data_IF_646093987072
#
_entry.id   IF_646093987072
#
_cell.length_a   1.000
_cell.length_b   1.000
_cell.length_c   1.000
_cell.angle_alpha   90.00
_cell.angle_beta   90.00
_cell.angle_gamma   90.00
#
_symmetry.space_group_name_H-M   'P 1'
#
loop_
_entity.id
_entity.type
_entity.pdbx_description
1 polymer ?
#
# COMPACT_ATOMS: atom_id res chain seq x y z
N UNK A 1 -7.45 25.82 -17.10
CA UNK A 1 -6.57 25.15 -17.85
C UNK A 1 -7.36 23.54 -18.01
N UNK A 2 -6.82 22.82 -18.86
CA UNK A 2 -7.14 21.53 -19.40
C UNK A 2 -6.38 20.71 -18.30
N UNK A 3 -6.90 19.93 -17.51
CA UNK A 3 -6.18 18.84 -16.58
C UNK A 3 -5.02 18.02 -17.10
N UNK A 4 -4.00 18.18 -16.89
CA UNK A 4 -2.79 16.91 -17.83
C UNK A 4 -3.11 15.77 -17.79
N UNK A 5 -2.54 15.09 -18.47
CA UNK A 5 -2.81 13.30 -18.48
C UNK A 5 -1.32 12.89 -18.28
N UNK A 6 -1.71 11.02 -17.93
CA UNK A 6 -0.38 10.52 -18.02
C UNK A 6 0.25 10.53 -19.35
N UNK A 7 -0.27 10.59 -20.41
CA UNK A 7 0.36 10.83 -21.61
C UNK A 7 1.24 11.79 -21.94
N UNK A 8 0.92 12.72 -21.51
CA UNK A 8 1.84 14.32 -21.43
C UNK A 8 3.12 14.26 -20.61
N UNK A 9 3.06 13.26 -19.90
CA UNK A 9 4.54 13.42 -19.32
C UNK A 9 5.59 12.51 -20.00
N UNK A 10 6.79 12.71 -19.85
CA UNK A 10 8.07 11.86 -20.74
C UNK A 10 8.70 10.85 -19.13
N UNK A 11 8.28 10.80 -18.16
CA UNK A 11 8.73 10.47 -17.32
C UNK A 11 8.18 8.97 -16.56
N UNK A 12 8.73 8.05 -16.23
CA UNK A 12 8.34 6.60 -15.89
C UNK A 12 7.32 6.88 -15.18
N UNK A 13 5.76 5.42 -15.07
CA UNK A 13 4.96 6.06 -14.22
C UNK A 13 5.11 6.07 -12.62
N UNK A 14 6.61 5.28 -12.10
CA UNK A 14 6.81 5.19 -10.98
C UNK A 14 8.15 5.33 -10.88
N UNK A 15 8.67 6.22 -9.89
CA UNK A 15 10.38 6.95 -10.31
C UNK A 15 10.49 7.80 -9.05
N UNK A 16 11.70 7.14 -8.40
CA UNK A 16 12.55 8.44 -7.16
C UNK A 16 12.72 9.35 -7.88
N UNK A 17 12.81 10.80 -7.04
CA UNK A 17 13.40 11.67 -7.11
C UNK A 17 13.54 12.26 -5.92
N UNK A 18 14.77 13.49 -6.09
CA UNK A 18 15.28 14.54 -5.00
C UNK A 18 13.91 15.23 -4.53
N UNK A 19 13.76 15.63 -3.59
CA UNK A 19 12.71 16.56 -3.38
C UNK A 19 13.34 17.35 -2.37
N UNK A 20 13.56 18.48 -2.47
CA UNK A 20 14.03 19.48 -1.38
C UNK A 20 12.81 20.71 -1.20
N UNK A 21 11.83 20.19 -0.75
CA UNK A 21 10.58 20.98 -0.49
C UNK A 21 10.09 21.12 0.85
N UNK A 22 10.50 21.90 1.71
CA UNK A 22 10.00 22.18 2.95
C UNK A 22 9.32 21.41 3.46
N UNK A 23 9.71 20.01 4.60
CA UNK A 23 9.17 19.31 5.35
C UNK A 23 7.76 19.99 5.84
N UNK A 24 6.40 19.82 6.14
CA UNK A 24 6.09 20.35 6.68
C UNK A 24 6.68 19.00 7.84
N UNK A 25 6.34 20.29 9.41
CA UNK A 25 6.47 19.15 10.60
C UNK A 25 5.21 18.05 10.87
N UNK A 26 5.29 17.19 11.39
CA UNK A 26 4.64 16.23 11.34
C UNK A 26 4.25 15.82 12.78
N UNK A 27 2.94 16.61 13.65
CA UNK A 27 3.04 16.27 15.14
C UNK A 27 2.84 14.74 15.32
N UNK A 28 3.74 13.74 15.60
CA UNK A 28 4.19 12.60 15.69
C UNK A 28 5.69 12.13 17.06
N UNK A 29 5.57 11.33 17.61
CA UNK A 29 7.13 11.17 18.32
C UNK A 29 8.27 10.97 17.52
N UNK A 30 9.39 11.44 17.89
CA UNK A 30 10.58 11.62 17.26
C UNK A 30 11.27 9.48 16.90
N UNK A 31 10.52 8.79 17.55
CA UNK A 31 11.12 7.88 17.08
C UNK A 31 9.88 6.48 15.67
N UNK A 32 8.76 7.79 15.49
CA UNK A 32 7.99 7.28 14.78
C UNK A 32 8.55 7.63 13.36
N UNK A 33 8.42 6.34 12.47
CA UNK A 33 8.17 6.18 10.84
C UNK A 33 6.93 7.61 9.94
N UNK A 34 7.86 8.37 9.67
CA UNK A 34 6.61 9.35 9.05
C UNK A 34 6.65 9.41 7.85
N UNK A 35 5.34 9.21 7.24
CA UNK A 35 4.58 9.16 5.67
C UNK A 35 3.55 10.23 5.54
N UNK A 36 4.35 11.27 4.46
CA UNK A 36 3.68 12.16 3.55
C UNK A 36 3.25 11.58 2.07
N UNK A 37 1.64 11.63 2.04
CA UNK A 37 1.36 11.62 0.70
C UNK A 37 0.35 12.56 0.42
N UNK A 38 0.72 13.46 -0.82
CA UNK A 38 0.05 14.47 -1.04
C UNK A 38 -0.57 13.23 -2.58
N UNK A 39 -2.08 13.87 -3.13
CA UNK A 39 -2.45 12.81 -4.11
C UNK A 39 -3.13 14.26 -5.30
N UNK A 40 -3.28 14.47 -6.32
CA UNK A 40 -3.77 15.12 -6.84
C UNK A 40 -4.68 14.09 -8.24
N UNK A 41 -5.81 14.46 -8.76
CA UNK A 41 -6.15 14.07 -9.67
C UNK A 41 -5.82 14.59 -11.31
N UNK A 42 -5.95 13.77 -12.20
CA UNK A 42 -5.18 14.68 -13.24
C UNK A 42 -6.58 14.21 -13.98
N UNK A 43 -6.56 14.40 -15.59
CA UNK A 43 -7.75 14.01 -16.26
C UNK A 43 -8.25 12.65 -16.54
N UNK A 44 -9.14 12.80 -16.80
CA UNK A 44 -10.33 10.97 -16.10
C UNK A 44 -9.97 10.52 -15.00
N UNK A 45 -9.84 9.25 -15.20
CA UNK A 45 -9.26 8.30 -13.88
C UNK A 45 -8.38 8.32 -13.08
N UNK A 46 -6.91 9.37 -13.92
CA UNK A 46 -5.65 9.15 -13.40
C UNK A 46 -5.61 9.99 -12.60
N UNK A 47 -4.20 9.41 -11.59
CA UNK A 47 -4.03 9.99 -10.72
C UNK A 47 -2.87 10.32 -10.12
N UNK A 48 -1.80 11.42 -9.87
CA UNK A 48 -0.69 11.49 -9.05
C UNK A 48 -0.10 11.41 -7.79
N UNK A 49 0.73 10.91 -7.36
CA UNK A 49 0.87 10.27 -5.61
C UNK A 49 1.94 11.21 -5.59
N UNK A 50 2.83 11.51 -4.66
CA UNK A 50 4.28 12.00 -4.27
C UNK A 50 3.98 11.25 -2.86
N UNK A 51 4.85 10.78 -2.29
CA UNK A 51 5.18 9.75 -1.19
C UNK A 51 6.71 10.66 -0.65
N UNK A 52 6.67 11.07 0.44
CA UNK A 52 8.13 11.12 1.33
C UNK A 52 7.61 10.46 2.52
N UNK A 53 9.36 10.44 3.40
CA UNK A 53 9.21 10.08 4.05
C UNK A 53 10.26 11.02 5.23
N UNK A 54 9.74 11.76 6.15
CA UNK A 54 9.65 12.92 7.01
C UNK A 54 11.52 12.56 7.60
N UNK A 55 11.99 11.64 7.95
CA UNK A 55 12.96 11.52 8.48
C UNK A 55 14.44 10.94 7.28
N UNK A 56 13.94 11.42 6.32
CA UNK A 56 14.87 11.03 4.84
C UNK A 56 14.83 12.72 4.20
N UNK A 57 15.27 13.66 4.49
CA UNK A 57 15.14 14.55 3.54
C UNK A 57 16.05 14.39 2.01
N UNK A 58 15.34 14.75 0.77
CA UNK A 58 16.00 14.37 -0.59
C UNK A 58 15.44 13.08 -0.80
N UNK A 59 14.64 12.66 -0.14
CA UNK A 59 14.15 10.80 -1.29
C UNK A 59 12.45 10.78 -1.13
N UNK A 60 11.88 11.59 -2.69
CA UNK A 60 10.86 11.25 -2.65
C UNK A 60 10.43 10.35 -3.91
N UNK A 61 9.11 9.91 -3.55
CA UNK A 61 8.66 9.03 -4.98
C UNK A 61 7.57 10.04 -5.71
N UNK A 62 7.27 9.63 -7.06
CA UNK A 62 6.32 10.07 -7.73
C UNK A 62 5.74 8.61 -8.01
N UNK A 63 4.43 8.65 -8.05
CA UNK A 63 3.95 7.02 -8.38
C UNK A 63 2.32 7.63 -9.20
N UNK A 64 1.54 7.05 -10.34
CA UNK A 64 0.62 7.42 -10.73
C UNK A 64 -0.19 5.98 -10.91
N UNK A 65 -1.34 5.96 -10.93
CA UNK A 65 -2.38 5.30 -10.86
C UNK A 65 -3.35 5.37 -12.57
N UNK A 66 -4.61 4.55 -12.32
CA UNK A 66 -5.40 5.17 -13.73
C UNK A 66 -6.49 3.63 -13.49
N UNK A 67 -7.52 3.94 -14.06
CA UNK A 67 -8.72 2.83 -13.73
C UNK A 67 -8.56 2.18 -15.47
N UNK A 68 -8.90 0.86 -14.93
CA UNK A 68 -9.30 0.11 -16.42
C UNK A 68 -10.51 0.91 -17.66
N UNK A 69 -10.64 0.63 -18.29
CA UNK A 69 -11.95 0.62 -19.22
C UNK A 69 -13.49 0.68 -18.49
N UNK A 70 -13.46 -0.48 -17.61
CA UNK A 70 -14.35 -0.68 -16.88
C UNK A 70 -15.22 0.62 -15.75
N UNK A 71 -13.90 1.11 -15.74
CA UNK A 71 -14.12 2.30 -14.63
C UNK A 71 -14.25 3.99 -15.77
N UNK A 72 -14.16 3.49 -17.13
CA UNK A 72 -13.92 4.26 -18.23
C UNK A 72 -12.33 4.96 -17.80
N UNK A 73 -11.26 4.25 -17.29
CA UNK A 73 -9.92 4.78 -17.46
C UNK A 73 -9.30 4.21 -19.09
N UNK A 74 -7.77 4.65 -18.83
CA UNK A 74 -6.90 4.29 -19.84
C UNK A 74 -6.03 3.29 -20.13
N UNK A 75 -6.45 2.67 -18.58
CA UNK A 75 -5.08 1.50 -18.39
C UNK A 75 -3.81 1.63 -18.55
N UNK A 76 -3.42 2.43 -18.67
CA UNK A 76 -1.82 3.06 -18.52
C UNK A 76 -1.43 3.26 -17.45
N UNK A 77 -2.14 3.13 -16.40
CA UNK A 77 -1.16 2.31 -14.68
C UNK A 77 -2.00 1.58 -13.78
N UNK A 78 -1.80 1.34 -13.05
CA UNK A 78 -2.16 0.14 -12.16
C UNK A 78 -3.16 0.84 -11.34
N UNK A 79 -4.59 0.33 -11.08
CA UNK A 79 -5.62 1.07 -10.33
C UNK A 79 -5.04 1.08 -9.01
N UNK A 80 -5.82 2.27 -8.25
CA UNK A 80 -4.85 2.60 -7.28
C UNK A 80 -5.32 1.68 -5.85
N UNK A 81 -6.61 0.97 -6.12
CA UNK A 81 -6.13 -0.26 -5.06
C UNK A 81 -5.47 -1.81 -5.60
N UNK A 82 -4.54 -1.52 -6.58
CA UNK A 82 -3.42 -2.50 -6.73
C UNK A 82 -2.53 -2.14 -5.76
N UNK A 83 -2.22 -0.54 -5.53
CA UNK A 83 -1.01 -0.08 -5.16
C UNK A 83 -1.52 -0.20 -3.53
N UNK A 84 -2.80 0.10 -3.39
CA UNK A 84 -3.15 -0.40 -1.87
C UNK A 84 -2.94 -1.95 -1.40
N UNK A 85 -3.40 -2.94 -2.12
CA UNK A 85 -3.24 -4.23 -2.13
C UNK A 85 -1.54 -4.58 -2.08
N UNK A 86 -0.64 -3.81 -3.25
CA UNK A 86 0.67 -4.70 -2.93
C UNK A 86 1.23 -3.84 -1.67
N UNK A 87 0.37 -2.58 -1.01
CA UNK A 87 0.89 -2.16 0.25
C UNK A 87 0.87 -2.90 1.20
N UNK A 88 -0.59 -3.25 1.24
CA UNK A 88 -0.85 -4.28 2.54
C UNK A 88 0.11 -5.76 2.63
N UNK A 89 0.33 -6.04 1.40
CA UNK A 89 1.13 -7.34 1.63
C UNK A 89 2.48 -7.10 1.74
N UNK A 90 3.23 -6.28 1.11
CA UNK A 90 4.71 -5.46 1.74
C UNK A 90 4.69 -5.30 3.36
N UNK A 91 3.96 -4.91 3.68
CA UNK A 91 3.38 -4.75 5.18
C UNK A 91 3.67 -5.31 6.22
N UNK A 92 2.55 -6.54 5.52
CA UNK A 92 2.78 -7.85 6.45
C UNK A 92 4.74 -8.84 6.31
N UNK A 93 4.67 -9.02 4.81
CA UNK A 93 6.14 -9.91 4.57
C UNK A 93 7.54 -9.07 5.39
N UNK A 94 6.86 -7.36 5.77
CA UNK A 94 8.44 -6.93 6.20
C UNK A 94 7.89 -7.86 7.93
N UNK A 95 6.96 -7.51 8.33
CA UNK A 95 6.31 -8.13 9.43
C UNK A 95 6.84 -9.56 9.75
N UNK A 96 7.04 -10.35 9.06
CA UNK A 96 7.27 -11.67 9.19
C UNK A 96 8.64 -11.82 8.90
N UNK A 97 9.47 -11.11 7.94
CA UNK A 97 10.98 -11.52 7.90
C UNK A 97 11.54 -10.92 8.97
N UNK A 98 11.01 -9.62 9.87
CA UNK A 98 11.67 -8.84 10.98
C UNK A 98 11.51 -9.48 11.70
N UNK A 99 10.18 -10.36 12.03
CA UNK A 99 10.31 -11.64 13.43
C UNK A 99 11.32 -12.29 13.27
N UNK A 100 11.18 -13.00 12.09
CA UNK A 100 12.22 -14.09 11.85
C UNK A 100 13.74 -13.59 12.88
N UNK A 101 14.29 -12.44 11.82
CA UNK A 101 15.68 -11.77 12.09
C UNK A 101 15.77 -11.89 14.04
N UNK A 102 14.92 -11.22 14.54
CA UNK A 102 14.69 -10.79 16.19
C UNK A 102 14.86 -12.14 16.24
N UNK A 103 14.25 -13.50 15.87
CA UNK A 103 14.31 -14.90 16.86
C UNK A 103 15.13 -15.78 16.65
N UNK A 104 16.31 -14.94 15.78
CA UNK A 104 17.73 -15.56 14.68
C UNK A 104 17.28 -16.67 13.93
N UNK A 105 15.66 -16.82 13.51
CA UNK A 105 15.11 -17.87 12.21
C UNK A 105 15.90 -17.94 10.70
N UNK A 106 16.75 -18.74 10.95
CA UNK A 106 17.14 -19.11 9.31
C UNK A 106 16.18 -19.03 8.40
N UNK A 107 15.35 -18.02 7.88
CA UNK A 107 15.10 -18.05 6.10
C UNK A 107 15.52 -18.67 5.59
N UNK A 108 15.26 -19.97 4.54
CA UNK A 108 15.71 -20.35 3.22
C UNK A 108 15.04 -20.26 2.19
N UNK A 109 13.97 -19.83 2.30
CA UNK A 109 12.54 -19.42 1.51
C UNK A 109 11.41 -19.24 1.78
N UNK A 110 11.25 -18.03 1.25
CA UNK A 110 9.39 -17.46 1.48
C UNK A 110 8.80 -17.36 0.22
N UNK A 111 7.66 -18.10 0.24
CA UNK A 111 6.67 -17.45 -0.83
C UNK A 111 5.16 -17.35 -0.16
N UNK A 112 4.74 -16.15 -0.71
CA UNK A 112 3.80 -15.36 -0.13
C UNK A 112 2.91 -15.07 -1.27
N UNK A 113 1.09 -15.33 -1.10
CA UNK A 113 0.18 -14.75 -1.84
C UNK A 113 -0.72 -14.03 -0.83
N UNK A 114 -1.35 -12.90 -1.72
CA UNK A 114 -2.23 -12.39 -1.15
C UNK A 114 -3.48 -12.31 -2.18
N UNK A 115 -4.45 -12.28 -1.78
CA UNK A 115 -6.22 -12.30 -2.70
C UNK A 115 -6.86 -11.06 -1.77
N UNK A 116 -6.88 -9.93 -2.25
CA UNK A 116 -7.51 -8.61 -1.94
C UNK A 116 -8.68 -8.55 -2.95
N UNK A 117 -10.18 -8.71 -2.38
CA UNK A 117 -11.40 -8.76 -3.17
C UNK A 117 -12.66 -7.60 -2.49
N UNK A 118 -13.11 -7.15 -3.10
CA UNK A 118 -13.77 -5.94 -3.16
C UNK A 118 -15.63 -6.37 -4.10
N UNK A 119 -16.43 -6.25 -2.86
CA UNK A 119 -17.45 -5.93 -3.52
C UNK A 119 -18.21 -4.28 -3.77
N UNK A 120 -19.15 -4.64 -4.53
CA UNK A 120 -19.97 -3.56 -4.98
C UNK A 120 -21.61 -3.85 -5.19
N UNK A 121 -22.59 -3.21 -4.70
CA UNK A 121 -23.83 -3.53 -4.98
C UNK A 121 -24.72 -1.91 -4.95
N UNK A 122 -25.51 -2.20 -5.40
CA UNK A 122 -26.35 -0.84 -5.75
C UNK A 122 -26.13 -0.19 -7.25
N UNK A 123 -26.48 1.21 -6.95
CA UNK A 123 -25.98 1.65 -8.62
C UNK A 123 -25.71 3.16 -8.78
N UNK A 124 -24.52 3.69 -9.25
CA UNK A 124 -23.68 5.00 -9.28
C UNK A 124 -24.94 5.85 -9.33
N UNK A 125 -25.61 5.56 -11.02
CA UNK A 125 -26.48 6.54 -11.45
C UNK A 125 -27.80 6.58 -10.34
N UNK A 126 -28.43 5.56 -9.22
CA UNK A 126 -29.51 5.75 -8.28
C UNK A 126 -28.94 6.75 -7.29
N UNK A 127 -27.48 6.66 -6.96
CA UNK A 127 -26.82 7.16 -5.92
C UNK A 127 -26.88 6.06 -4.55
N UNK A 128 -27.72 4.98 -4.99
CA UNK A 128 -27.09 4.08 -3.32
C UNK A 128 -26.12 2.72 -3.66
N UNK A 129 -24.85 3.40 -4.41
CA UNK A 129 -23.75 2.17 -4.55
C UNK A 129 -23.51 2.20 -3.16
N UNK A 130 -23.01 1.13 -3.07
CA UNK A 130 -21.95 0.42 -1.47
C UNK A 130 -20.83 -0.02 -1.96
N UNK A 131 -19.79 0.43 -1.83
CA UNK A 131 -18.66 -0.87 -1.91
C UNK A 131 -18.21 -1.23 -0.26
N UNK A 132 -17.26 -2.24 -0.33
CA UNK A 132 -17.08 -2.84 0.72
C UNK A 132 -15.74 -4.04 0.33
N UNK A 133 -14.54 -3.86 1.29
CA UNK A 133 -13.61 -4.92 0.79
C UNK A 133 -14.04 -5.85 2.02
N UNK A 134 -13.49 -7.37 1.07
CA UNK A 134 -14.03 -8.16 1.68
C UNK A 134 -12.35 -8.74 2.35
N UNK A 135 -12.48 -9.35 3.76
CA UNK A 135 -11.15 -9.95 4.14
C UNK A 135 -9.78 -10.74 3.37
N UNK A 136 -8.71 -10.11 3.74
CA UNK A 136 -8.14 -10.79 2.61
C UNK A 136 -7.60 -11.80 3.03
N UNK A 137 -7.09 -12.51 2.19
CA UNK A 137 -6.90 -14.01 2.09
C UNK A 137 -5.40 -14.11 2.05
N UNK A 138 -4.53 -14.64 2.55
CA UNK A 138 -3.34 -14.95 2.62
C UNK A 138 -2.56 -16.33 2.39
N UNK A 139 -1.66 -16.32 1.74
CA UNK A 139 -1.08 -18.24 1.31
C UNK A 139 0.18 -17.41 2.03
N UNK A 140 1.09 -18.59 2.73
CA UNK A 140 2.17 -18.25 2.97
C UNK A 140 3.31 -19.41 3.46
N UNK A 141 4.37 -19.78 2.60
CA UNK A 141 5.07 -21.07 3.18
C UNK A 141 6.29 -20.39 2.99
N UNK A 142 6.83 -21.05 4.50
CA UNK A 142 7.98 -20.57 5.20
C UNK A 142 8.94 -21.41 4.85
N UNK A 143 10.44 -21.75 4.34
CA UNK A 143 11.21 -22.91 4.55
C UNK A 143 12.25 -22.53 5.57
N UNK A 144 12.11 -23.22 7.28
CA UNK A 144 13.06 -22.54 7.71
C UNK A 144 13.04 -23.90 8.90
N UNK A 145 13.72 -23.78 10.07
CA UNK A 145 13.76 -25.04 10.88
C UNK A 145 12.76 -24.55 12.12
N UNK A 146 11.72 -24.87 11.62
CA UNK A 146 10.47 -24.68 12.68
C UNK A 146 9.35 -25.71 12.76
N UNK A 147 8.73 -25.97 13.71
CA UNK A 147 7.32 -26.65 14.02
C UNK A 147 6.64 -26.11 13.28
N UNK A 148 5.84 -27.21 12.31
CA UNK A 148 4.40 -26.15 12.42
C UNK A 148 3.55 -25.31 13.33
N UNK A 149 3.65 -25.24 14.19
CA UNK A 149 3.04 -24.21 15.26
C UNK A 149 4.09 -23.10 15.70
N UNK A 150 5.14 -23.14 15.52
CA UNK A 150 5.56 -22.09 15.95
C UNK A 150 5.43 -21.53 13.97
N UNK A 151 5.52 -21.49 13.46
CA UNK A 151 5.36 -21.69 11.75
C UNK A 151 4.52 -20.60 11.70
N UNK A 152 2.84 -21.27 12.15
CA UNK A 152 1.79 -20.67 12.73
C UNK A 152 1.74 -19.17 13.43
N UNK A 153 2.18 -19.44 14.58
CA UNK A 153 2.58 -18.53 15.50
C UNK A 153 3.22 -17.07 14.66
N UNK A 154 4.11 -17.45 14.15
CA UNK A 154 4.52 -16.58 13.24
C UNK A 154 3.98 -15.42 12.40
N UNK A 155 3.87 -16.31 11.46
CA UNK A 155 2.58 -15.98 10.32
C UNK A 155 1.16 -15.12 11.28
N UNK A 156 0.81 -15.24 12.44
CA UNK A 156 -0.50 -14.98 13.22
C UNK A 156 0.02 -13.42 13.88
N UNK A 157 1.33 -14.02 14.41
CA UNK A 157 2.03 -12.40 14.96
C UNK A 157 2.45 -11.12 13.88
N UNK A 158 2.74 -11.47 13.06
CA UNK A 158 3.39 -10.91 11.61
C UNK A 158 1.65 -10.19 10.59
N UNK A 159 0.87 -10.97 11.17
CA UNK A 159 -0.41 -10.32 10.74
C UNK A 159 -0.79 -9.41 11.75
N UNK A 160 -0.68 -9.60 12.94
CA UNK A 160 -1.24 -8.69 13.98
C UNK A 160 -0.25 -7.52 14.17
N UNK A 161 0.89 -7.50 13.85
CA UNK A 161 1.92 -6.43 14.23
C UNK A 161 2.29 -5.56 12.85
N UNK A 162 1.14 -5.82 11.30
CA UNK A 162 1.24 -4.97 10.41
C UNK A 162 0.13 -4.06 10.66
N UNK A 163 0.40 -2.40 10.19
CA UNK A 163 0.01 -1.20 10.63
C UNK A 163 -0.80 -1.86 9.15
N UNK A 164 -0.45 -1.89 8.05
CA UNK A 164 -1.52 -1.66 7.48
C UNK A 164 -2.74 -2.75 7.53
N UNK A 165 -2.55 -4.05 7.50
CA UNK A 165 -3.82 -4.72 8.25
C UNK A 165 -4.69 -4.19 9.63
N UNK A 166 -3.59 -3.46 10.41
CA UNK A 166 -4.09 -3.21 11.44
C UNK A 166 -5.60 -2.05 11.09
N UNK A 167 -5.27 -1.19 9.92
CA UNK A 167 -5.72 -0.07 9.19
C UNK A 167 -7.34 -0.83 8.78
N UNK A 168 -6.37 -2.10 8.12
CA UNK A 168 -8.35 -2.87 7.72
C UNK A 168 -9.49 -3.57 8.78
N UNK A 169 -8.74 -3.46 10.32
CA UNK A 169 -9.77 -3.73 11.10
C UNK A 169 -10.22 -2.92 12.17
N UNK A 170 -8.93 -2.15 12.38
CA UNK A 170 -9.70 -0.85 13.44
C UNK A 170 -9.73 0.59 12.95
N UNK A 171 -10.96 1.84 13.43
CA UNK A 171 -11.03 2.87 13.22
C UNK A 171 -9.97 3.47 13.55
N UNK A 172 -8.94 4.17 12.68
CA UNK A 172 -8.17 5.03 13.12
C UNK A 172 -8.73 6.34 12.86
N UNK A 173 -8.74 7.12 13.89
CA UNK A 173 -8.97 8.52 14.00
C UNK A 173 -7.48 8.90 14.28
N UNK A 174 -7.41 10.26 13.01
CA UNK A 174 -6.40 10.90 12.76
C UNK A 174 -6.69 12.12 13.82
N UNK A 175 -5.82 11.96 14.84
CA UNK A 175 -5.78 13.27 16.09
C UNK A 175 -4.75 14.26 15.18
#
# INVERSE_FOLDING_TARGET
MPMSRLQDFKTPLVFKFDDQSPTAALDAPDDAQKFRVDVRALEGMQKEATIRQSERSGQAWRMVSDEGPYLNGTDLAPFPLAFFAAGLHFCYMTQLVRLCRNRGIALRGLRSGQDTRYTMTGSALKGDMTGAGIPVDLDVAIDAELSPEAAGELVARALAESPGHAVMRDLFRNT
#
